data_IF_901266580847
#
_entry.id   IF_901266580847
#
_cell.length_a   1.000
_cell.length_b   1.000
_cell.length_c   1.000
_cell.angle_alpha   90.00
_cell.angle_beta   90.00
_cell.angle_gamma   90.00
#
_symmetry.space_group_name_H-M   'P 1'
#
loop_
_entity.id
_entity.type
_entity.pdbx_description
1 polymer ?
#
# COMPACT_ATOMS: atom_id res chain seq x y z
N UNK A 1 35.53 52.23 51.04
CA UNK A 1 33.86 52.84 51.65
C UNK A 1 33.79 53.44 50.54
N UNK A 2 34.11 53.92 48.97
CA UNK A 2 34.01 54.87 48.27
C UNK A 2 33.08 54.45 46.88
N UNK A 3 33.14 53.48 45.93
CA UNK A 3 32.03 53.23 45.37
C UNK A 3 30.99 53.57 45.17
N UNK A 4 30.38 52.70 46.42
CA UNK A 4 28.72 52.99 46.24
C UNK A 4 28.49 54.33 47.38
N UNK A 5 29.26 55.26 48.29
CA UNK A 5 29.24 56.37 48.28
C UNK A 5 28.59 57.34 47.32
N UNK A 6 30.03 57.16 46.16
CA UNK A 6 30.12 58.22 45.59
C UNK A 6 29.10 57.91 44.13
N UNK A 7 28.79 56.45 43.76
CA UNK A 7 27.29 55.72 43.27
C UNK A 7 25.87 56.83 43.16
N UNK A 8 25.88 56.41 45.00
CA UNK A 8 24.62 57.43 45.16
C UNK A 8 24.70 58.68 45.98
N UNK A 9 26.03 59.55 45.56
CA UNK A 9 25.63 60.85 46.25
C UNK A 9 25.20 61.56 44.72
N UNK A 10 24.14 62.39 46.18
CA UNK A 10 22.95 62.94 45.59
C UNK A 10 23.74 64.27 46.17
N UNK A 11 24.58 65.00 46.39
CA UNK A 11 25.36 66.09 46.41
C UNK A 11 24.85 66.93 45.70
N UNK A 12 25.21 66.89 44.25
CA UNK A 12 25.22 67.20 43.07
C UNK A 12 24.07 67.85 42.77
N UNK A 13 23.73 69.17 42.60
CA UNK A 13 22.90 70.10 42.45
C UNK A 13 21.55 69.19 41.51
N UNK A 14 20.27 69.08 42.12
CA UNK A 14 18.97 67.88 41.15
C UNK A 14 18.88 68.85 39.83
N UNK A 15 19.31 69.90 39.51
CA UNK A 15 19.10 70.38 37.81
C UNK A 15 19.68 70.64 36.97
N UNK A 16 20.64 69.61 36.44
CA UNK A 16 21.65 69.87 35.29
C UNK A 16 20.62 70.21 34.24
N UNK A 17 19.48 70.77 34.35
CA UNK A 17 18.84 71.65 33.72
C UNK A 17 18.13 72.78 34.82
N UNK A 18 18.20 74.09 34.32
CA UNK A 18 17.87 75.11 35.37
C UNK A 18 16.16 74.77 35.16
N UNK A 19 15.16 74.31 35.54
CA UNK A 19 13.97 74.57 35.16
C UNK A 19 13.47 75.57 35.98
N UNK A 20 14.29 76.66 36.62
CA UNK A 20 13.60 77.62 37.98
C UNK A 20 12.63 77.59 38.62
N UNK A 21 12.27 76.27 39.08
CA UNK A 21 11.09 75.77 39.79
C UNK A 21 9.76 76.09 39.50
N UNK A 22 9.64 76.65 38.42
CA UNK A 22 8.57 76.59 37.49
C UNK A 22 7.49 75.67 37.53
N UNK A 23 6.22 75.58 38.48
CA UNK A 23 5.52 74.40 38.81
C UNK A 23 4.74 73.96 37.59
N UNK A 24 4.36 75.15 36.46
CA UNK A 24 4.02 74.50 35.02
C UNK A 24 5.18 73.81 34.56
N UNK A 25 6.15 73.84 34.21
CA UNK A 25 6.95 73.21 33.39
C UNK A 25 7.49 72.12 34.25
N UNK A 26 7.35 71.90 35.46
CA UNK A 26 7.69 70.87 36.56
C UNK A 26 6.52 69.40 36.47
N UNK A 27 5.25 70.29 36.46
CA UNK A 27 4.21 68.99 36.33
C UNK A 27 4.20 68.68 34.83
N UNK A 28 4.58 69.40 33.62
CA UNK A 28 4.65 68.88 32.30
C UNK A 28 6.06 67.69 32.41
N UNK A 29 7.04 68.09 32.80
CA UNK A 29 8.05 66.94 32.93
C UNK A 29 7.72 65.49 33.89
N UNK A 30 7.48 66.11 35.27
CA UNK A 30 7.26 64.81 36.19
C UNK A 30 5.96 64.44 35.38
N UNK A 31 5.33 64.89 35.32
CA UNK A 31 3.43 63.77 34.95
C UNK A 31 4.02 62.98 33.37
N UNK A 32 4.37 63.89 32.70
CA UNK A 32 5.06 63.32 31.59
C UNK A 32 6.11 61.40 31.53
N UNK A 33 7.21 61.95 32.90
CA UNK A 33 7.50 61.05 33.17
C UNK A 33 6.96 59.47 33.45
N UNK A 34 6.18 59.84 34.51
CA UNK A 34 4.84 59.00 35.24
C UNK A 34 4.24 58.30 34.20
N UNK A 35 3.87 59.01 33.27
CA UNK A 35 2.53 58.13 32.28
C UNK A 35 3.64 57.37 31.58
N UNK A 36 4.74 58.01 31.01
CA UNK A 36 5.65 56.99 30.18
C UNK A 36 6.51 55.40 31.41
N UNK A 37 6.94 56.00 32.33
CA UNK A 37 7.20 54.70 33.46
C UNK A 37 6.15 53.79 33.81
N UNK A 38 5.06 54.40 34.13
CA UNK A 38 3.23 53.41 34.06
C UNK A 38 3.76 52.24 32.71
N UNK A 39 3.66 52.87 31.86
CA UNK A 39 3.42 52.28 30.19
C UNK A 39 4.51 51.14 30.22
N UNK A 40 5.86 51.62 30.16
CA UNK A 40 6.93 50.60 30.03
C UNK A 40 6.92 50.04 31.38
N UNK A 41 6.31 49.76 32.26
CA UNK A 41 6.83 48.53 33.32
C UNK A 41 5.72 47.85 33.04
N UNK A 42 4.31 48.56 32.26
CA UNK A 42 3.45 47.06 31.89
C UNK A 42 3.33 46.28 30.66
N UNK A 43 3.87 46.88 29.47
CA UNK A 43 4.13 46.54 28.48
C UNK A 43 5.29 45.14 28.52
N UNK A 44 6.23 45.49 29.27
CA UNK A 44 7.11 43.91 29.54
C UNK A 44 6.17 42.71 29.90
N UNK A 45 5.53 42.98 31.22
CA UNK A 45 4.67 42.41 31.59
C UNK A 45 3.97 41.49 31.17
N UNK A 46 3.34 42.31 29.80
CA UNK A 46 2.41 41.80 29.15
C UNK A 46 3.03 40.43 27.85
N UNK A 47 4.28 41.14 27.49
CA UNK A 47 5.29 40.45 26.79
C UNK A 47 5.97 38.97 26.72
N UNK A 48 5.97 39.39 28.41
CA UNK A 48 6.82 38.22 29.26
C UNK A 48 5.47 37.12 29.65
N UNK A 49 4.09 37.23 29.69
CA UNK A 49 2.93 37.04 29.88
C UNK A 49 2.78 35.94 28.48
N UNK A 50 3.14 36.44 27.61
CA UNK A 50 2.81 36.08 26.11
C UNK A 50 3.35 35.26 25.28
N UNK A 51 4.74 35.41 25.68
CA UNK A 51 5.84 33.83 25.72
C UNK A 51 5.78 32.82 26.72
N UNK A 52 5.62 33.62 27.78
CA UNK A 52 5.01 32.08 28.50
C UNK A 52 3.83 31.28 28.42
N UNK A 53 2.95 32.17 27.37
CA UNK A 53 1.53 31.14 27.60
C UNK A 53 1.90 30.67 25.71
N UNK A 54 2.56 30.54 24.82
CA UNK A 54 2.92 30.35 23.68
C UNK A 54 3.88 29.87 23.50
N UNK A 55 4.30 28.25 23.68
CA UNK A 55 5.35 27.75 23.04
C UNK A 55 5.69 27.22 21.46
N UNK A 56 4.59 28.10 20.38
CA UNK A 56 4.58 27.68 19.27
C UNK A 56 5.60 28.79 18.62
N UNK A 57 5.69 30.24 19.76
CA UNK A 57 6.84 30.83 19.00
C UNK A 57 7.74 30.89 18.70
N UNK A 58 8.31 30.78 17.26
CA UNK A 58 9.58 30.63 16.89
C UNK A 58 10.48 31.69 17.54
N UNK A 59 10.64 32.74 17.77
CA UNK A 59 11.30 33.81 18.01
C UNK A 59 10.97 34.57 19.46
N UNK A 60 10.68 33.52 20.29
CA UNK A 60 10.57 34.04 21.56
C UNK A 60 11.29 34.76 22.34
N UNK A 61 12.56 34.86 22.11
CA UNK A 61 13.92 35.70 22.43
C UNK A 61 13.63 36.79 22.05
N UNK A 62 12.77 37.33 20.56
CA UNK A 62 12.84 38.92 20.03
C UNK A 62 11.77 39.37 21.21
N UNK A 63 10.51 38.52 21.92
CA UNK A 63 9.87 39.67 22.54
C UNK A 63 10.32 39.59 24.11
N UNK A 64 11.51 39.02 24.83
CA UNK A 64 11.63 38.83 26.01
C UNK A 64 13.19 40.37 25.64
N UNK A 65 14.14 40.63 24.52
CA UNK A 65 15.04 41.52 24.13
C UNK A 65 14.29 42.87 24.79
N UNK A 66 12.79 42.95 23.84
CA UNK A 66 11.78 43.98 23.21
C UNK A 66 11.43 44.22 24.92
N UNK A 67 10.90 43.83 25.66
CA UNK A 67 10.25 43.15 27.00
C UNK A 67 11.62 44.08 27.94
N UNK A 68 13.12 43.51 28.10
CA UNK A 68 14.35 44.45 28.60
C UNK A 68 14.11 45.04 28.10
N UNK A 69 14.60 45.53 27.06
CA UNK A 69 14.54 47.21 26.38
C UNK A 69 13.51 48.38 26.87
N UNK A 70 11.94 47.87 26.69
CA UNK A 70 10.99 48.95 26.97
C UNK A 70 11.14 49.16 28.61
N UNK A 71 11.29 47.87 29.32
CA UNK A 71 11.93 47.77 31.27
C UNK A 71 12.83 48.92 31.33
N UNK A 72 14.08 48.38 30.63
CA UNK A 72 15.41 50.02 31.01
C UNK A 72 14.80 50.96 30.12
N UNK A 73 14.35 51.20 29.80
CA UNK A 73 13.82 52.62 29.11
C UNK A 73 12.52 53.28 30.10
N UNK A 74 12.01 52.51 30.75
CA UNK A 74 10.78 53.18 31.36
C UNK A 74 11.90 53.21 33.18
N UNK A 75 13.12 52.48 33.40
CA UNK A 75 13.94 52.81 34.23
C UNK A 75 14.49 54.53 34.40
N UNK A 76 15.09 54.68 33.20
CA UNK A 76 15.30 56.09 32.67
C UNK A 76 14.12 57.39 32.90
N UNK A 77 13.13 56.80 32.69
CA UNK A 77 11.90 58.19 33.25
C UNK A 77 11.81 57.82 34.52
N UNK A 78 11.81 56.65 35.30
CA UNK A 78 11.86 57.21 37.06
C UNK A 78 13.05 57.56 37.72
N UNK A 79 13.97 57.58 37.15
CA UNK A 79 15.54 58.12 37.60
C UNK A 79 15.32 59.47 36.80
N UNK A 80 14.89 60.25 35.93
CA UNK A 80 14.07 61.18 35.50
C UNK A 80 13.67 62.04 36.35
N UNK A 81 12.21 61.38 36.72
CA UNK A 81 12.01 61.86 38.19
C UNK A 81 12.23 61.96 39.59
N UNK A 82 13.02 60.47 39.77
CA UNK A 82 13.39 61.12 41.55
C UNK A 82 15.03 62.45 41.03
N UNK A 83 15.74 61.95 39.80
CA UNK A 83 16.89 63.17 39.90
C UNK A 83 16.28 64.89 40.20
N UNK A 84 14.64 65.18 39.69
CA UNK A 84 14.49 66.64 39.75
C UNK A 84 14.52 66.66 41.06
N UNK A 85 14.87 65.41 42.17
CA UNK A 85 14.47 65.78 43.61
C UNK A 85 16.42 65.85 44.35
N UNK A 86 17.03 64.68 43.76
CA UNK A 86 18.08 64.07 44.03
C UNK A 86 18.92 63.71 43.35
N UNK A 87 20.13 64.33 43.18
CA UNK A 87 21.07 64.37 41.72
C UNK A 87 21.55 62.93 41.43
N UNK A 88 21.19 61.79 41.53
CA UNK A 88 21.32 60.57 41.38
C UNK A 88 22.20 60.05 39.80
N UNK A 89 22.69 61.45 39.16
CA UNK A 89 23.41 61.08 37.62
C UNK A 89 24.30 60.00 37.65
N UNK A 90 24.81 59.48 38.34
CA UNK A 90 25.83 58.36 38.34
C UNK A 90 24.90 56.78 37.59
N UNK A 91 24.25 56.81 38.86
CA UNK A 91 22.69 55.31 38.17
C UNK A 91 22.22 55.82 37.14
N UNK A 92 22.01 57.40 36.90
CA UNK A 92 21.21 57.26 35.65
C UNK A 92 21.69 57.31 34.60
N UNK A 93 23.01 57.96 34.35
CA UNK A 93 24.00 57.21 33.32
C UNK A 93 23.98 55.87 33.11
N UNK A 94 23.95 55.18 34.13
CA UNK A 94 24.43 53.35 34.14
C UNK A 94 23.28 53.04 33.49
N UNK A 95 22.10 53.75 33.46
CA UNK A 95 21.09 53.07 33.09
C UNK A 95 20.78 53.09 31.46
N UNK A 96 20.91 54.27 31.43
CA UNK A 96 20.97 55.67 30.09
C UNK A 96 22.02 54.50 29.19
N UNK A 97 23.21 53.77 29.35
CA UNK A 97 24.22 52.83 29.07
C UNK A 97 23.88 51.87 28.75
N UNK A 98 22.90 51.18 30.02
CA UNK A 98 22.19 49.82 29.72
C UNK A 98 21.00 49.93 28.45
N UNK A 99 20.65 51.05 28.70
CA UNK A 99 19.35 50.98 27.86
C UNK A 99 20.43 50.99 26.57
N UNK A 100 21.13 51.83 25.93
CA UNK A 100 21.62 51.86 25.15
C UNK A 100 22.11 50.34 24.11
N UNK A 101 22.79 49.35 25.38
CA UNK A 101 23.59 47.99 24.70
C UNK A 101 22.54 47.42 24.00
N UNK A 102 21.36 47.55 25.00
CA UNK A 102 20.04 46.70 24.93
C UNK A 102 19.65 46.78 23.97
N UNK A 103 19.42 48.37 23.59
CA UNK A 103 18.70 48.48 22.27
C UNK A 103 19.74 48.37 20.76
N UNK A 104 21.22 48.52 21.12
CA UNK A 104 22.10 47.91 19.86
C UNK A 104 21.53 46.68 19.69
N UNK A 105 22.04 45.74 20.28
CA UNK A 105 21.69 44.00 20.52
C UNK A 105 20.30 44.05 20.17
N UNK A 106 19.12 44.39 20.46
CA UNK A 106 17.68 44.39 19.88
C UNK A 106 17.88 44.61 18.29
N UNK A 107 18.81 45.78 17.94
CA UNK A 107 18.17 46.39 16.66
C UNK A 107 19.28 45.37 15.51
N UNK A 108 20.39 44.53 16.10
CA UNK A 108 21.18 43.81 15.50
C UNK A 108 20.28 42.32 15.50
N UNK A 109 19.50 42.24 16.23
CA UNK A 109 19.28 40.93 16.68
C UNK A 109 17.55 40.91 15.66
N UNK A 110 17.15 41.94 15.60
CA UNK A 110 16.17 42.34 14.20
C UNK A 110 16.26 42.24 13.50
N UNK A 111 17.51 42.37 12.86
CA UNK A 111 17.63 42.50 11.30
C UNK A 111 18.32 40.93 10.95
N UNK A 112 18.65 40.62 11.69
CA UNK A 112 18.68 39.00 11.21
C UNK A 112 17.48 38.09 11.20
N UNK A 113 16.54 38.24 12.62
CA UNK A 113 15.67 37.56 12.67
C UNK A 113 14.29 37.87 11.44
N UNK A 114 14.48 39.16 11.03
CA UNK A 114 13.25 39.72 10.19
C UNK A 114 12.94 39.25 9.10
N UNK A 115 13.79 38.94 8.17
CA UNK A 115 13.78 37.71 7.09
C UNK A 115 13.49 36.17 7.05
N UNK A 116 13.57 35.84 8.34
CA UNK A 116 13.00 34.74 8.71
C UNK A 116 11.84 34.51 8.72
N UNK A 117 10.94 35.52 9.75
CA UNK A 117 9.41 35.50 10.07
C UNK A 117 9.29 36.19 8.87
N UNK A 118 9.68 36.35 8.09
CA UNK A 118 9.06 36.89 6.57
C UNK A 118 8.66 35.94 5.51
N UNK A 119 9.81 34.55 5.72
CA UNK A 119 9.69 33.18 4.76
C UNK A 119 8.95 32.38 5.60
N UNK A 120 8.07 32.92 6.64
CA UNK A 120 7.13 31.83 6.93
C UNK A 120 6.02 31.92 6.19
N UNK A 121 5.20 30.50 5.23
CA UNK A 121 4.28 30.31 4.74
C UNK A 121 3.09 31.36 5.58
N UNK A 122 2.23 32.12 4.33
CA UNK A 122 1.06 32.53 4.88
C UNK A 122 0.32 31.23 5.44
N UNK A 123 -0.71 31.54 5.94
CA UNK A 123 -1.89 30.37 5.99
C UNK A 123 -2.64 30.43 5.21
N UNK A 124 -3.07 31.49 3.74
CA UNK A 124 -3.55 30.89 2.81
C UNK A 124 -2.85 30.07 2.13
N UNK A 125 -1.36 30.14 2.44
CA UNK A 125 -0.19 29.06 1.02
C UNK A 125 -0.27 27.81 1.60
N UNK A 126 -0.54 27.53 2.79
CA UNK A 126 -0.51 26.64 3.49
C UNK A 126 -2.04 25.66 3.60
N UNK A 127 -3.10 26.56 3.46
CA UNK A 127 -4.26 25.57 2.75
C UNK A 127 -4.40 25.40 1.47
N UNK A 128 -3.71 25.86 0.58
CA UNK A 128 -3.50 25.56 -0.78
C UNK A 128 -2.69 24.04 -0.66
N UNK A 129 -1.64 24.23 -0.07
CA UNK A 129 -0.88 23.63 -0.22
C UNK A 129 -1.30 21.92 0.34
N UNK A 130 -2.18 22.39 1.40
CA UNK A 130 -3.04 21.05 1.98
C UNK A 130 -4.18 20.18 0.90
N UNK A 131 -4.73 21.56 0.41
CA UNK A 131 -5.73 21.20 -0.73
C UNK A 131 -5.05 20.16 -1.65
N UNK A 132 -4.04 20.71 -2.25
CA UNK A 132 -3.02 20.32 -3.52
C UNK A 132 -2.61 18.67 -2.57
N UNK A 133 -2.23 18.03 -1.69
CA UNK A 133 -1.71 17.34 -1.12
C UNK A 133 -3.13 16.14 -0.79
N UNK A 134 -4.14 16.54 -0.99
CA UNK A 134 -5.14 15.64 -0.19
C UNK A 134 -5.68 15.08 -1.49
N UNK A 135 -5.27 16.16 -3.05
CA UNK A 135 -5.66 15.70 -4.31
C UNK A 135 -4.74 15.02 -4.96
N UNK A 136 -3.63 15.21 -4.58
CA UNK A 136 -2.92 14.06 -4.99
C UNK A 136 -2.97 12.74 -4.36
N UNK A 137 -3.63 12.59 -3.05
CA UNK A 137 -3.85 11.46 -2.31
C UNK A 137 -4.76 10.79 -2.92
N UNK A 138 -5.91 11.37 -3.29
CA UNK A 138 -6.98 10.58 -4.10
C UNK A 138 -6.75 9.93 -5.63
N UNK A 139 -5.90 11.02 -6.16
CA UNK A 139 -5.56 10.52 -7.72
C UNK A 139 -4.34 9.26 -7.01
N UNK A 140 -3.76 9.19 -6.31
CA UNK A 140 -3.16 8.09 -5.73
C UNK A 140 -3.62 6.70 -5.58
N UNK A 141 -4.56 7.18 -4.70
CA UNK A 141 -6.03 5.76 -4.24
C UNK A 141 -6.60 5.24 -5.58
N UNK A 142 -6.96 6.17 -6.38
CA UNK A 142 -8.02 5.16 -7.35
C UNK A 142 -7.11 5.64 -8.83
N UNK A 143 -5.56 5.48 -8.29
CA UNK A 143 -4.84 4.45 -9.50
C UNK A 143 -3.97 3.12 -8.97
N UNK A 144 -4.36 3.26 -7.59
CA UNK A 144 -3.76 2.28 -6.81
C UNK A 144 -5.14 0.95 -6.98
N UNK A 145 -6.21 1.80 -6.95
CA UNK A 145 -7.65 0.69 -7.46
C UNK A 145 -7.63 0.19 -8.54
N UNK A 146 -7.24 0.98 -9.56
CA UNK A 146 -6.89 0.43 -10.79
C UNK A 146 -5.81 -0.69 -11.18
N UNK A 147 -5.11 -0.39 -10.66
CA UNK A 147 -3.57 -1.19 -10.62
C UNK A 147 -4.26 -2.51 -9.87
N UNK A 148 -4.56 -2.92 -9.18
CA UNK A 148 -5.17 -4.02 -7.93
C UNK A 148 -5.83 -4.90 -8.83
N UNK A 149 -6.75 -4.19 -9.70
CA UNK A 149 -7.71 -4.91 -10.88
C UNK A 149 -6.96 -5.32 -11.92
N UNK A 150 -6.64 -4.58 -12.38
CA UNK A 150 -5.27 -4.75 -13.85
C UNK A 150 -4.81 -6.19 -13.45
N UNK A 151 -3.73 -5.95 -12.06
CA UNK A 151 -2.93 -7.54 -11.69
C UNK A 151 -3.92 -8.54 -11.06
N UNK A 152 -5.29 -8.39 -10.94
CA UNK A 152 -6.16 -9.75 -10.25
C UNK A 152 -6.69 -10.09 -12.01
N UNK A 153 -6.93 -9.45 -12.86
CA UNK A 153 -6.90 -9.77 -14.01
C UNK A 153 -6.26 -10.51 -14.89
N UNK A 154 -5.44 -9.74 -15.05
CA UNK A 154 -3.93 -10.39 -15.62
C UNK A 154 -3.46 -12.04 -15.21
N UNK A 155 -3.73 -12.03 -13.18
CA UNK A 155 -3.49 -13.22 -12.55
C UNK A 155 -3.64 -14.51 -12.90
N UNK A 156 -5.96 -13.77 -13.20
CA UNK A 156 -6.77 -15.15 -13.59
C UNK A 156 -6.30 -15.37 -15.00
N UNK A 157 -5.90 -14.44 -15.61
CA UNK A 157 -5.74 -14.94 -17.22
C UNK A 157 -4.60 -15.84 -17.25
N UNK A 158 -3.59 -15.59 -16.39
CA UNK A 158 -2.02 -16.25 -16.72
C UNK A 158 -2.67 -17.53 -15.94
N UNK A 159 -3.33 -17.70 -14.73
CA UNK A 159 -3.73 -18.79 -14.26
C UNK A 159 -4.29 -19.66 -15.12
N UNK A 160 -5.30 -19.39 -15.98
CA UNK A 160 -6.13 -20.04 -16.98
C UNK A 160 -5.20 -20.59 -18.18
N UNK A 161 -4.31 -20.13 -18.68
CA UNK A 161 -3.51 -19.80 -19.80
C UNK A 161 -2.52 -21.34 -19.36
N UNK A 162 -2.40 -21.41 -17.58
CA UNK A 162 -1.28 -21.86 -16.68
C UNK A 162 -1.78 -23.61 -17.10
N UNK A 163 -3.44 -23.49 -16.42
CA UNK A 163 -3.86 -24.94 -16.58
C UNK A 163 -4.50 -25.31 -17.16
N UNK A 164 -5.10 -24.30 -18.47
CA UNK A 164 -6.59 -24.95 -19.06
C UNK A 164 -5.96 -25.17 -20.70
N UNK A 165 -6.50 -26.07 -21.38
CA UNK A 165 -6.00 -26.43 -22.70
C UNK A 165 -6.75 -25.35 -23.38
N UNK A 166 -6.49 -24.31 -24.61
CA UNK A 166 -7.09 -23.30 -24.90
C UNK A 166 -7.98 -24.01 -25.90
N UNK A 167 -8.04 -25.38 -26.12
CA UNK A 167 -9.52 -25.70 -27.48
C UNK A 167 -10.22 -26.08 -26.75
N UNK A 168 -10.23 -27.73 -25.58
CA UNK A 168 -10.94 -28.02 -25.05
C UNK A 168 -11.63 -27.41 -23.66
N UNK A 169 -10.74 -26.41 -22.92
CA UNK A 169 -11.07 -26.00 -22.09
C UNK A 169 -11.51 -27.17 -20.76
N UNK A 170 -10.46 -28.29 -20.64
CA UNK A 170 -9.99 -29.26 -19.74
C UNK A 170 -8.67 -28.78 -19.20
N UNK A 171 -8.31 -29.80 -18.16
CA UNK A 171 -7.02 -29.53 -18.04
C UNK A 171 -6.25 -29.97 -18.63
N UNK A 172 -5.05 -28.63 -19.24
CA UNK A 172 -4.09 -29.16 -20.14
C UNK A 172 -3.14 -30.19 -19.61
N UNK A 173 -2.00 -31.20 -20.28
CA UNK A 173 -1.03 -31.96 -19.49
C UNK A 173 -0.54 -31.76 -18.55
N UNK A 174 0.11 -30.38 -18.53
CA UNK A 174 1.05 -29.75 -17.00
C UNK A 174 -0.11 -30.10 -15.84
N UNK A 175 -1.15 -29.52 -15.66
CA UNK A 175 -2.08 -29.62 -14.68
C UNK A 175 -2.45 -30.82 -14.07
N UNK A 176 -3.33 -31.24 -15.19
CA UNK A 176 -3.61 -33.10 -14.99
C UNK A 176 -3.05 -34.29 -14.14
N UNK A 177 -1.41 -33.57 -14.35
CA UNK A 177 -0.28 -34.79 -14.17
C UNK A 177 -0.11 -34.11 -12.64
N UNK A 178 0.04 -32.67 -12.43
CA UNK A 178 0.13 -32.39 -11.29
C UNK A 178 -0.76 -32.70 -10.10
N UNK A 179 -2.22 -32.43 -10.84
CA UNK A 179 -3.71 -33.58 -9.73
C UNK A 179 -3.18 -34.84 -9.77
N UNK A 180 -2.73 -35.40 -10.75
CA UNK A 180 -2.54 -36.84 -10.05
C UNK A 180 -2.00 -37.08 -9.24
N UNK A 181 -0.52 -36.76 -9.14
CA UNK A 181 0.41 -36.78 -8.45
C UNK A 181 0.25 -36.45 -6.81
N UNK A 182 -0.46 -35.21 -6.61
CA UNK A 182 -1.09 -34.86 -5.22
C UNK A 182 -2.48 -35.81 -5.01
N UNK A 183 -2.99 -36.32 -5.97
CA UNK A 183 -4.36 -37.29 -5.63
C UNK A 183 -4.10 -38.35 -5.15
N UNK A 184 -2.66 -39.68 -5.92
CA UNK A 184 -1.70 -40.56 -5.40
C UNK A 184 -1.32 -40.26 -3.99
N UNK A 185 -0.80 -39.47 -3.98
CA UNK A 185 -0.45 -39.49 -2.38
C UNK A 185 -1.51 -39.20 -1.25
N UNK A 186 -2.53 -38.34 -1.83
CA UNK A 186 -3.78 -38.41 -0.87
C UNK A 186 -4.36 -39.54 -0.83
N UNK A 187 -4.40 -40.18 -1.83
CA UNK A 187 -4.92 -42.06 -1.57
C UNK A 187 -4.47 -43.21 -0.94
N UNK A 188 -2.70 -42.70 -0.97
CA UNK A 188 -2.21 -43.38 -0.43
C UNK A 188 -2.22 -43.13 1.28
N UNK A 189 -2.15 -41.91 1.46
CA UNK A 189 -2.42 -41.47 2.87
C UNK A 189 -3.94 -41.93 3.56
N UNK A 190 -4.82 -42.08 2.90
CA UNK A 190 -6.14 -42.48 3.55
C UNK A 190 -6.54 -43.83 3.11
N UNK A 191 -5.61 -44.51 2.63
CA UNK A 191 -5.75 -45.76 1.98
C UNK A 191 -7.30 -45.59 1.51
N UNK A 192 -7.56 -44.76 0.09
CA UNK A 192 -8.91 -45.11 -0.36
C UNK A 192 -8.32 -45.57 -2.04
N UNK A 193 -9.53 -46.44 -2.78
CA UNK A 193 -9.07 -46.32 -3.92
C UNK A 193 -8.74 -45.19 -4.91
N UNK A 194 -7.80 -45.19 -6.27
CA UNK A 194 -8.01 -44.34 -7.28
C UNK A 194 -7.53 -44.97 -8.29
N UNK A 195 -8.77 -44.10 -8.96
CA UNK A 195 -8.29 -44.97 -10.81
C UNK A 195 -7.96 -43.96 -11.51
N UNK A 196 -7.33 -44.81 -12.85
CA UNK A 196 -7.06 -43.28 -13.98
C UNK A 196 -7.84 -43.85 -15.43
N UNK A 197 -8.01 -43.36 -16.33
CA UNK A 197 -8.93 -43.78 -17.41
C UNK A 197 -7.45 -43.02 -18.66
N UNK A 198 -6.84 -43.57 -19.49
CA UNK A 198 -6.73 -43.07 -20.47
C UNK A 198 -7.04 -43.25 -21.73
N UNK A 199 -8.02 -42.31 -22.35
CA UNK A 199 -8.76 -42.33 -23.29
C UNK A 199 -7.88 -41.41 -24.56
N UNK A 200 -8.19 -42.33 -25.77
CA UNK A 200 -7.64 -41.77 -26.91
C UNK A 200 -8.44 -42.11 -28.45
N UNK A 201 -8.96 -40.78 -29.02
CA UNK A 201 -10.01 -40.71 -30.10
C UNK A 201 -9.43 -41.26 -31.35
N UNK A 202 -10.41 -42.99 -31.66
CA UNK A 202 -10.11 -43.47 -32.77
C UNK A 202 -10.04 -42.84 -34.03
N UNK A 203 -9.19 -43.04 -34.95
CA UNK A 203 -8.91 -42.55 -36.35
C UNK A 203 -9.29 -40.95 -36.28
N UNK A 204 -8.72 -40.33 -35.08
CA UNK A 204 -8.60 -38.78 -35.74
C UNK A 204 -7.81 -38.27 -36.55
N UNK A 205 -6.78 -38.88 -36.58
CA UNK A 205 -6.26 -38.92 -38.36
C UNK A 205 -6.87 -38.28 -38.99
N UNK A 206 -7.43 -39.36 -39.71
CA UNK A 206 -8.56 -39.23 -40.72
C UNK A 206 -9.25 -38.60 -40.74
N UNK A 207 -9.91 -37.85 -39.76
CA UNK A 207 -11.00 -36.57 -39.68
C UNK A 207 -10.51 -35.94 -39.96
N UNK A 208 -8.58 -35.25 -39.41
CA UNK A 208 -8.05 -34.42 -40.08
C UNK A 208 -7.27 -34.28 -41.03
N UNK A 209 -7.20 -35.59 -41.77
CA UNK A 209 -6.91 -35.77 -43.54
C UNK A 209 -8.09 -35.39 -44.27
N UNK A 210 -9.13 -35.67 -43.99
CA UNK A 210 -10.47 -35.74 -44.94
C UNK A 210 -11.38 -34.60 -44.72
N UNK A 211 -11.30 -33.92 -43.75
CA UNK A 211 -12.15 -32.90 -43.30
C UNK A 211 -11.73 -32.00 -42.89
N UNK A 212 -10.17 -31.81 -42.89
CA UNK A 212 -9.25 -30.88 -42.25
C UNK A 212 -9.56 -30.52 -41.13
N UNK A 213 -8.52 -29.49 -40.34
CA UNK A 213 -7.93 -29.24 -38.87
C UNK A 213 -9.32 -28.64 -38.07
N UNK A 214 -10.33 -27.88 -38.85
CA UNK A 214 -10.97 -27.68 -38.25
C UNK A 214 -12.61 -28.25 -37.58
N UNK A 215 -12.48 -29.67 -38.60
CA UNK A 215 -13.32 -30.55 -38.18
C UNK A 215 -12.88 -31.13 -37.14
N UNK A 216 -11.37 -32.08 -37.13
CA UNK A 216 -10.85 -32.51 -35.74
C UNK A 216 -10.66 -31.58 -34.88
N UNK A 217 -11.01 -30.42 -34.61
CA UNK A 217 -10.88 -29.71 -33.84
C UNK A 217 -12.47 -29.28 -33.46
N UNK A 218 -13.56 -29.76 -33.74
CA UNK A 218 -14.40 -29.44 -33.12
C UNK A 218 -15.06 -31.07 -32.85
N UNK A 219 -14.41 -32.02 -33.15
CA UNK A 219 -14.78 -33.38 -32.65
C UNK A 219 -13.91 -33.49 -31.31
N UNK A 220 -12.71 -32.52 -31.07
CA UNK A 220 -11.97 -32.67 -29.95
C UNK A 220 -12.50 -31.66 -28.81
N UNK A 221 -13.60 -30.68 -29.19
CA UNK A 221 -14.20 -29.74 -28.04
C UNK A 221 -15.48 -31.22 -27.80
N UNK A 222 -16.08 -31.78 -29.18
CA UNK A 222 -17.41 -32.43 -29.21
C UNK A 222 -17.28 -33.55 -28.26
N UNK A 223 -16.17 -34.03 -28.19
CA UNK A 223 -15.76 -35.07 -26.90
C UNK A 223 -15.23 -34.62 -25.74
N UNK A 224 -14.57 -33.88 -25.46
CA UNK A 224 -14.48 -33.29 -23.90
C UNK A 224 -15.57 -32.87 -23.49
N UNK A 225 -16.60 -31.99 -24.03
CA UNK A 225 -17.75 -31.79 -23.71
C UNK A 225 -18.60 -33.29 -23.23
N UNK A 226 -18.73 -34.19 -24.10
CA UNK A 226 -19.05 -35.43 -23.41
C UNK A 226 -19.01 -35.85 -22.56
N UNK A 227 -17.32 -36.29 -22.40
CA UNK A 227 -16.89 -36.76 -21.19
C UNK A 227 -16.98 -35.88 -19.57
N UNK A 228 -17.15 -34.41 -19.86
CA UNK A 228 -17.23 -33.73 -18.80
C UNK A 228 -18.49 -34.22 -18.06
N UNK A 229 -19.46 -34.08 -19.12
CA UNK A 229 -20.87 -34.27 -18.36
C UNK A 229 -20.95 -35.28 -17.64
N UNK A 230 -20.18 -36.89 -18.22
CA UNK A 230 -20.39 -37.67 -17.39
C UNK A 230 -19.48 -38.01 -15.95
N UNK A 231 -18.96 -37.22 -15.79
CA UNK A 231 -18.11 -36.38 -14.82
C UNK A 231 -18.59 -36.62 -13.11
N UNK A 232 -18.23 -36.46 -12.36
CA UNK A 232 -18.38 -35.70 -11.23
C UNK A 232 -17.72 -34.53 -10.68
N UNK A 233 -17.98 -33.55 -9.98
CA UNK A 233 -17.12 -32.85 -9.97
C UNK A 233 -15.87 -32.80 -8.90
N UNK A 234 -15.65 -34.27 -8.17
CA UNK A 234 -14.74 -34.78 -7.96
C UNK A 234 -13.22 -35.54 -8.53
N UNK A 235 -14.77 -35.82 -9.68
CA UNK A 235 -12.85 -36.44 -10.62
C UNK A 235 -12.34 -34.76 -11.52
N UNK A 236 -11.22 -35.11 -12.42
CA UNK A 236 -10.42 -34.46 -13.08
C UNK A 236 -9.89 -35.28 -14.33
N UNK A 237 -10.34 -34.15 -15.58
CA UNK A 237 -10.23 -34.68 -16.70
C UNK A 237 -9.36 -33.81 -17.01
N UNK A 238 -8.36 -33.64 -18.50
CA UNK A 238 -7.25 -33.21 -19.28
C UNK A 238 -6.62 -33.75 -20.79
N UNK A 239 -6.73 -32.90 -21.02
CA UNK A 239 -5.80 -33.28 -22.63
C UNK A 239 -4.32 -33.16 -22.49
N UNK A 240 -3.93 -34.21 -22.53
CA UNK A 240 -2.46 -34.39 -22.37
C UNK A 240 -1.57 -34.55 -24.06
N UNK A 241 -2.44 -35.21 -25.14
CA UNK A 241 -1.48 -34.78 -26.50
C UNK A 241 -2.52 -34.99 -26.99
N UNK A 242 -2.56 -34.94 -28.89
CA UNK A 242 -3.24 -34.47 -29.62
C UNK A 242 -5.01 -35.05 -29.64
N UNK A 243 -4.90 -35.76 -29.56
CA UNK A 243 -6.37 -37.02 -29.69
C UNK A 243 -6.31 -37.62 -27.78
N UNK A 244 -5.44 -37.40 -26.72
CA UNK A 244 -5.21 -38.02 -26.18
C UNK A 244 -5.61 -37.63 -24.30
N UNK A 245 -6.57 -38.17 -24.01
CA UNK A 245 -7.37 -37.40 -22.58
C UNK A 245 -6.76 -38.36 -21.25
N UNK A 246 -6.69 -37.84 -20.49
CA UNK A 246 -6.66 -38.25 -18.99
C UNK A 246 -7.61 -37.71 -18.04
N UNK A 247 -8.52 -39.06 -17.61
CA UNK A 247 -9.11 -38.53 -16.27
C UNK A 247 -8.57 -38.99 -14.94
N UNK A 248 -8.96 -39.03 -13.98
CA UNK A 248 -8.66 -39.28 -12.67
C UNK A 248 -9.76 -39.26 -11.73
N UNK A 249 -10.08 -40.42 -11.02
CA UNK A 249 -11.20 -40.78 -10.50
C UNK A 249 -10.71 -41.16 -9.19
N UNK A 250 -10.91 -40.13 -8.11
CA UNK A 250 -10.53 -40.18 -6.70
C UNK A 250 -11.70 -40.82 -5.80
N UNK A 251 -11.44 -42.05 -4.97
CA UNK A 251 -12.73 -42.73 -4.08
C UNK A 251 -13.23 -43.93 -5.27
N UNK A 252 -12.75 -44.29 -6.60
CA UNK A 252 -13.17 -45.37 -7.02
C UNK A 252 -12.43 -46.29 -7.50
N UNK A 253 -12.94 -47.33 -6.98
CA UNK A 253 -12.43 -48.79 -7.24
C UNK A 253 -12.29 -49.20 -8.71
N UNK A 254 -11.48 -49.75 -9.24
CA UNK A 254 -11.36 -50.43 -10.63
C UNK A 254 -12.70 -50.50 -11.63
N UNK A 255 -13.36 -51.78 -10.63
CA UNK A 255 -14.76 -52.51 -11.42
C UNK A 255 -15.82 -50.45 -11.76
N UNK A 256 -15.69 -50.27 -10.56
CA UNK A 256 -16.29 -48.87 -11.49
C UNK A 256 -16.23 -47.75 -12.48
N UNK A 257 -14.74 -47.36 -11.99
CA UNK A 257 -13.86 -46.80 -13.00
C UNK A 257 -14.07 -47.48 -14.88
N UNK A 258 -13.92 -48.84 -14.73
CA UNK A 258 -14.65 -49.32 -15.73
C UNK A 258 -15.84 -49.36 -16.05
N UNK A 259 -16.70 -49.13 -15.38
CA UNK A 259 -18.36 -49.25 -15.84
C UNK A 259 -18.54 -48.10 -16.18
N UNK A 260 -17.76 -46.93 -15.88
CA UNK A 260 -17.57 -45.51 -16.03
C UNK A 260 -16.86 -45.64 -17.57
N UNK A 261 -15.95 -45.87 -17.64
CA UNK A 261 -15.06 -46.13 -19.09
C UNK A 261 -16.35 -46.52 -20.28
N UNK A 262 -16.99 -47.57 -19.81
CA UNK A 262 -18.32 -47.96 -20.63
C UNK A 262 -18.84 -46.86 -20.88
N UNK A 263 -19.62 -46.21 -19.86
CA UNK A 263 -20.74 -45.30 -20.39
C UNK A 263 -20.00 -44.17 -21.21
N UNK A 264 -18.73 -44.10 -21.13
CA UNK A 264 -18.32 -42.83 -21.74
C UNK A 264 -18.05 -43.02 -23.29
N UNK A 265 -17.34 -44.20 -23.27
CA UNK A 265 -17.72 -44.99 -25.13
C UNK A 265 -18.95 -44.93 -25.82
N UNK A 266 -19.76 -45.82 -24.82
CA UNK A 266 -21.19 -45.78 -25.24
C UNK A 266 -21.63 -44.24 -25.85
N UNK A 267 -21.71 -42.91 -24.77
CA UNK A 267 -21.74 -41.56 -25.03
C UNK A 267 -21.41 -41.10 -26.19
N UNK A 268 -19.71 -41.27 -25.94
CA UNK A 268 -19.35 -41.20 -27.59
C UNK A 268 -19.48 -41.44 -29.12
N UNK A 269 -20.05 -42.71 -28.89
CA UNK A 269 -20.61 -43.37 -29.89
C UNK A 269 -22.08 -43.35 -30.48
N UNK A 270 -22.38 -42.18 -29.62
CA UNK A 270 -24.39 -42.56 -29.87
C UNK A 270 -24.29 -40.83 -30.25
N UNK A 271 -22.97 -40.02 -29.97
CA UNK A 271 -23.28 -38.42 -30.08
C UNK A 271 -23.21 -38.47 -31.96
N UNK A 272 -24.58 -37.81 -31.91
CA UNK A 272 -24.56 -37.20 -33.68
C UNK A 272 -23.98 -35.92 -33.10
N UNK A 273 -22.90 -35.75 -34.29
CA UNK A 273 -22.49 -34.61 -34.53
C UNK A 273 -23.19 -33.99 -35.26
N UNK A 274 -23.19 -32.27 -34.59
CA UNK A 274 -23.90 -30.89 -35.21
C UNK A 274 -23.97 -31.00 -36.70
N UNK A 275 -23.04 -31.27 -37.14
CA UNK A 275 -22.72 -31.19 -38.43
C UNK A 275 -22.41 -32.79 -39.15
N UNK A 276 -24.14 -32.87 -40.13
CA UNK A 276 -24.15 -34.08 -40.98
C UNK A 276 -22.70 -34.42 -41.78
N UNK A 277 -21.80 -33.70 -41.96
CA UNK A 277 -20.76 -34.01 -42.78
C UNK A 277 -19.61 -34.25 -42.22
N UNK A 278 -19.51 -34.52 -40.97
CA UNK A 278 -18.48 -34.94 -39.65
C UNK A 278 -18.40 -36.53 -39.45
N UNK A 279 -18.03 -37.93 -39.71
CA UNK A 279 -18.95 -38.85 -38.96
C UNK A 279 -18.28 -39.02 -37.69
N UNK A 280 -18.59 -39.97 -37.17
CA UNK A 280 -19.04 -40.34 -35.66
C UNK A 280 -17.67 -40.67 -35.07
N UNK A 281 -16.80 -40.25 -34.23
CA UNK A 281 -15.58 -40.05 -33.46
C UNK A 281 -15.74 -41.70 -32.08
N UNK A 282 -14.97 -42.68 -32.35
CA UNK A 282 -15.09 -43.88 -31.48
C UNK A 282 -14.24 -42.99 -30.40
N UNK A 283 -14.04 -44.10 -29.39
CA UNK A 283 -13.15 -43.47 -28.14
C UNK A 283 -12.21 -45.43 -27.84
N UNK A 284 -10.78 -45.31 -27.77
CA UNK A 284 -10.56 -46.41 -27.17
C UNK A 284 -10.13 -45.90 -25.59
N UNK A 285 -10.70 -46.69 -24.42
CA UNK A 285 -9.79 -46.29 -23.24
C UNK A 285 -9.40 -47.67 -22.64
N UNK A 286 -8.15 -46.89 -21.72
CA UNK A 286 -7.46 -48.28 -20.93
C UNK A 286 -7.49 -47.55 -19.43
N UNK A 287 -7.97 -48.68 -18.51
CA UNK A 287 -8.45 -48.54 -17.36
C UNK A 287 -7.28 -48.58 -16.50
N UNK A 288 -6.94 -48.04 -15.22
CA UNK A 288 -5.69 -48.66 -14.21
C UNK A 288 -6.02 -48.26 -12.84
N UNK A 289 -6.34 -49.17 -11.72
CA UNK A 289 -6.58 -48.42 -10.46
C UNK A 289 -4.83 -48.42 -9.96
N UNK A 290 -4.57 -47.27 -9.25
CA UNK A 290 -3.50 -47.48 -8.07
C UNK A 290 -3.12 -48.10 -7.36
N UNK A 291 -2.46 -48.63 -7.02
CA UNK A 291 -1.28 -49.69 -5.93
C UNK A 291 -0.71 -49.51 -4.86
N UNK A 292 -0.83 -49.76 -4.06
CA UNK A 292 0.28 -49.42 -2.77
C UNK A 292 1.63 -49.10 -3.21
N UNK A 293 2.53 -48.05 -3.20
CA UNK A 293 3.77 -47.66 -3.72
C UNK A 293 3.94 -47.46 -5.08
N UNK A 294 2.94 -47.19 -6.04
CA UNK A 294 2.95 -46.58 -7.43
C UNK A 294 3.42 -45.35 -7.31
N UNK A 295 3.80 -45.33 -8.28
CA UNK A 295 4.73 -43.88 -8.40
C UNK A 295 3.94 -43.60 -9.47
N UNK A 296 3.82 -42.02 -9.97
CA UNK A 296 3.22 -41.63 -11.46
C UNK A 296 3.79 -42.16 -12.73
N UNK A 297 4.52 -42.47 -12.93
CA UNK A 297 4.83 -43.02 -13.62
C UNK A 297 4.55 -44.71 -14.00
N UNK A 298 4.55 -45.34 -12.81
CA UNK A 298 3.83 -46.72 -12.85
C UNK A 298 2.66 -47.00 -13.54
N UNK A 299 1.92 -45.77 -12.63
CA UNK A 299 0.55 -45.91 -12.85
C UNK A 299 -0.10 -45.69 -14.48
N UNK A 300 0.35 -44.22 -15.07
CA UNK A 300 0.14 -43.55 -16.25
C UNK A 300 0.44 -44.90 -17.33
N UNK A 301 1.78 -45.63 -16.53
CA UNK A 301 2.59 -46.93 -18.05
C UNK A 301 1.06 -47.94 -17.63
N UNK A 302 0.71 -48.16 -16.56
CA UNK A 302 -0.37 -49.70 -17.22
C UNK A 302 -1.77 -49.19 -17.53
N UNK A 303 -2.31 -47.65 -17.37
CA UNK A 303 -3.23 -47.36 -18.17
C UNK A 303 -2.97 -47.29 -19.67
N UNK A 304 -1.95 -46.84 -20.09
CA UNK A 304 -2.03 -47.02 -20.97
C UNK A 304 -1.84 -48.52 -22.12
N UNK A 305 -0.39 -49.23 -21.24
CA UNK A 305 -0.61 -50.42 -21.83
C UNK A 305 -1.66 -51.05 -21.79
N UNK A 306 -2.90 -50.88 -21.09
CA UNK A 306 -4.26 -50.90 -21.22
C UNK A 306 -5.00 -50.17 -22.67
N UNK A 307 -4.29 -49.01 -22.62
CA UNK A 307 -5.15 -48.14 -23.73
C UNK A 307 -4.75 -49.09 -24.86
N UNK A 308 -3.50 -49.46 -25.26
CA UNK A 308 -2.94 -50.19 -26.48
C UNK A 308 -3.82 -51.96 -26.52
N UNK A 309 -4.18 -52.62 -25.15
CA UNK A 309 -5.10 -53.08 -25.87
C UNK A 309 -6.15 -53.25 -26.40
N UNK A 310 -7.04 -52.12 -25.55
CA UNK A 310 -8.28 -51.68 -26.71
C UNK A 310 -8.17 -51.31 -28.09
N UNK A 311 -7.35 -50.45 -28.23
CA UNK A 311 -6.94 -50.21 -29.70
C UNK A 311 -6.41 -51.85 -30.67
N UNK A 312 -5.72 -52.41 -30.08
CA UNK A 312 -5.60 -53.51 -30.89
C UNK A 312 -6.36 -55.00 -30.50
N UNK A 313 -7.43 -55.03 -30.08
CA UNK A 313 -8.54 -55.24 -29.96
C UNK A 313 -9.45 -54.92 -31.05
N UNK A 314 -9.92 -53.85 -32.06
CA UNK A 314 -10.32 -53.47 -32.74
C UNK A 314 -10.53 -52.25 -32.53
N UNK A 315 -10.24 -51.66 -31.25
CA UNK A 315 -10.90 -50.17 -30.85
C UNK A 315 -12.25 -49.95 -30.58
N UNK A 316 -12.73 -49.03 -30.44
CA UNK A 316 -13.88 -48.38 -29.46
C UNK A 316 -14.39 -49.30 -28.23
N UNK A 317 -13.26 -49.84 -27.64
CA UNK A 317 -13.45 -50.64 -26.25
C UNK A 317 -12.57 -50.28 -25.41
N UNK A 318 -13.06 -50.78 -24.20
CA UNK A 318 -12.58 -50.13 -22.78
C UNK A 318 -11.31 -51.74 -22.61
N UNK A 319 -10.64 -51.74 -21.77
CA UNK A 319 -9.49 -52.63 -21.53
C UNK A 319 -9.10 -52.28 -19.98
N UNK A 320 -8.74 -53.09 -19.24
CA UNK A 320 -8.19 -52.51 -18.03
C UNK A 320 -7.20 -52.80 -17.30
N UNK A 321 -6.10 -53.00 -17.03
CA UNK A 321 -5.23 -53.57 -16.26
C UNK A 321 -5.54 -54.62 -15.33
N UNK A 322 -5.15 -55.83 -15.07
CA UNK A 322 -5.63 -57.44 -13.91
C UNK A 322 -4.71 -56.12 -12.93
N UNK A 323 -5.97 -56.28 -11.67
CA UNK A 323 -5.33 -55.46 -10.60
C UNK A 323 -3.53 -56.32 -9.83
#
# INVERSE_FOLDING_TARGET
MDFITDLLNGDFMPHGHCLLWRKDLLILHVGGDILTFIAYMLIPIALVRLVRARDDLRFNSIFLLFAGFIFFCGATHLLGIINVWHGYYYIHGIVKSLTGVISILTAIMLWYLLPQAISIPSKRSMHVTIAELVQAERKLAEANQHLEAEVLKRTAQLEKMATTDDLTGLCNRREIMRLLELEITRAARQNTALSIMMLDLDHFKAINDNYGHQAGDVTLKSAAENFALLLRKTDFIGRIGGEEFLTILPDTPLDNAFALAERIRQALQLQSTENPSIPTCTVSIGVAQCRPDDSLHDLIQRADESLYQAKSKGRNCVSQAPN
#
